data_IF_765843526075
#
_entry.id   IF_765843526075
#
_cell.length_a   1.000
_cell.length_b   1.000
_cell.length_c   1.000
_cell.angle_alpha   90.00
_cell.angle_beta   90.00
_cell.angle_gamma   90.00
#
_symmetry.space_group_name_H-M   'P 1'
#
loop_
_entity.id
_entity.type
_entity.pdbx_description
1 polymer ?
#
# COMPACT_ATOMS: atom_id res chain seq x y z
N UNK A 1 -0.63 69.92 -30.56
CA UNK A 1 -1.60 70.56 -29.59
C UNK A 1 -1.50 69.71 -28.75
N UNK A 2 -1.16 69.76 -27.46
CA UNK A 2 -1.12 69.28 -26.40
C UNK A 2 -2.02 68.87 -24.52
N UNK A 3 -2.76 68.57 -24.52
CA UNK A 3 -3.58 68.00 -23.46
C UNK A 3 -3.56 66.83 -22.68
N UNK A 4 -4.04 66.53 -21.90
CA UNK A 4 -3.39 67.00 -20.32
C UNK A 4 -3.77 65.73 -19.55
N UNK A 5 -2.84 65.30 -18.43
CA UNK A 5 -2.98 64.79 -17.87
C UNK A 5 -4.33 64.62 -16.50
N UNK A 6 -4.92 62.92 -16.46
CA UNK A 6 -5.53 62.78 -15.39
C UNK A 6 -5.36 61.80 -14.53
N UNK A 7 -5.85 62.26 -12.92
CA UNK A 7 -5.84 61.31 -12.35
C UNK A 7 -4.38 60.51 -11.12
N UNK A 8 -4.32 61.11 -10.55
CA UNK A 8 -5.30 60.53 -8.90
C UNK A 8 -4.72 59.03 -8.21
N UNK A 9 -3.98 58.76 -7.16
CA UNK A 9 -3.87 58.06 -6.46
C UNK A 9 -3.22 57.79 -5.21
N UNK A 10 -3.68 58.30 -4.02
CA UNK A 10 -3.14 57.70 -2.61
C UNK A 10 -2.33 57.01 -2.32
N UNK A 11 -1.50 57.16 -1.39
CA UNK A 11 -0.72 56.25 -0.99
C UNK A 11 -0.28 56.58 0.65
N UNK A 12 0.28 55.96 1.45
CA UNK A 12 0.67 56.09 2.90
C UNK A 12 -0.13 56.14 3.79
N UNK A 13 -0.56 54.70 4.44
CA UNK A 13 0.11 53.95 5.08
C UNK A 13 0.72 54.37 6.63
N UNK A 14 -0.04 53.39 7.55
CA UNK A 14 1.15 52.82 8.63
C UNK A 14 -0.41 52.34 9.65
N UNK A 15 0.06 50.99 10.11
CA UNK A 15 0.73 50.77 11.62
C UNK A 15 0.78 49.39 11.55
N UNK A 16 2.49 49.11 11.88
CA UNK A 16 3.08 47.71 12.05
C UNK A 16 2.31 47.23 13.45
N UNK A 17 2.27 46.06 13.13
CA UNK A 17 2.72 44.81 14.76
C UNK A 17 2.93 43.28 14.37
N UNK A 18 4.17 43.11 14.21
CA UNK A 18 4.50 41.62 15.08
C UNK A 18 3.36 40.59 14.67
N UNK A 19 4.46 39.31 14.11
CA UNK A 19 3.39 37.68 14.22
C UNK A 19 3.18 37.59 15.17
N UNK A 20 1.74 37.13 15.30
CA UNK A 20 1.09 36.05 15.98
C UNK A 20 1.49 34.76 15.09
N UNK A 21 2.28 34.18 15.72
CA UNK A 21 2.52 32.74 15.96
C UNK A 21 1.67 31.46 16.38
N UNK A 22 0.54 31.75 15.69
CA UNK A 22 -0.50 30.95 15.74
C UNK A 22 -0.04 29.39 16.19
N UNK A 23 0.06 29.48 17.59
CA UNK A 23 0.13 27.50 17.68
C UNK A 23 -0.69 26.91 17.24
N UNK A 24 -0.74 26.35 15.90
CA UNK A 24 -1.78 25.50 16.04
C UNK A 24 -1.50 24.24 16.54
N UNK A 25 -2.58 23.92 17.84
CA UNK A 25 -2.82 22.65 18.55
C UNK A 25 -3.04 21.41 17.41
N UNK A 26 -2.50 21.15 16.99
CA UNK A 26 -2.43 20.00 16.32
C UNK A 26 -1.99 18.76 17.16
N UNK A 27 -2.83 18.06 17.52
CA UNK A 27 -2.89 16.68 18.11
C UNK A 27 -1.74 15.83 17.29
N UNK A 28 -1.12 15.68 18.06
CA UNK A 28 -0.24 14.26 17.52
C UNK A 28 -0.83 13.33 17.87
N UNK A 29 -1.22 12.13 16.80
CA UNK A 29 -1.39 10.73 17.23
C UNK A 29 -0.59 10.17 17.75
N UNK A 30 -0.99 9.73 18.81
CA UNK A 30 -0.05 8.61 19.96
C UNK A 30 1.00 9.64 20.72
N UNK A 31 0.69 10.96 21.07
CA UNK A 31 1.03 11.60 22.17
C UNK A 31 0.29 12.17 23.17
N UNK A 32 0.47 12.38 24.05
CA UNK A 32 -0.42 12.55 25.31
C UNK A 32 0.85 13.96 26.24
N UNK A 33 0.01 15.19 26.41
CA UNK A 33 0.89 16.43 26.89
C UNK A 33 0.66 16.29 28.64
N UNK A 34 1.64 15.85 29.03
CA UNK A 34 1.54 15.80 30.78
C UNK A 34 2.55 16.34 31.68
N UNK A 35 2.43 17.17 32.27
CA UNK A 35 3.11 18.00 33.11
C UNK A 35 3.90 19.37 32.38
N UNK A 36 3.79 18.99 30.88
CA UNK A 36 4.08 20.30 29.77
C UNK A 36 5.28 19.61 29.05
N UNK A 37 5.25 18.08 29.49
CA UNK A 37 6.11 17.62 28.50
C UNK A 37 5.47 16.56 27.97
N UNK A 38 5.52 16.34 26.63
CA UNK A 38 5.01 15.27 25.24
C UNK A 38 5.62 13.92 25.94
N UNK A 39 4.44 13.16 26.01
CA UNK A 39 4.51 11.72 26.40
C UNK A 39 3.94 11.25 25.38
N UNK A 40 5.27 10.40 24.66
CA UNK A 40 4.38 9.82 23.26
C UNK A 40 4.86 8.22 23.50
N UNK A 41 3.86 7.72 23.24
CA UNK A 41 3.97 5.75 22.98
C UNK A 41 4.73 5.37 21.87
N UNK A 42 6.20 4.97 22.36
CA UNK A 42 7.18 4.78 20.93
C UNK A 42 5.86 4.09 19.87
N UNK A 43 6.41 4.02 19.11
CA UNK A 43 5.76 3.31 17.64
C UNK A 43 5.16 4.31 16.66
N UNK A 44 4.03 5.68 17.29
CA UNK A 44 2.95 6.11 16.68
C UNK A 44 3.32 7.13 16.42
N UNK A 45 4.70 7.44 16.40
CA UNK A 45 4.73 9.10 15.92
C UNK A 45 5.72 8.89 14.40
N UNK A 46 5.82 7.65 13.64
CA UNK A 46 7.26 7.89 12.86
C UNK A 46 5.76 8.16 11.27
N UNK A 47 6.82 9.01 10.61
CA UNK A 47 6.49 9.16 9.30
C UNK A 47 5.92 7.82 8.60
N UNK A 48 4.96 7.69 7.60
CA UNK A 48 4.78 6.68 6.83
C UNK A 48 5.70 5.85 6.73
N UNK A 49 7.32 6.38 6.12
CA UNK A 49 8.13 5.86 5.39
C UNK A 49 9.03 5.81 6.33
N UNK A 50 8.96 6.05 8.08
CA UNK A 50 9.76 4.97 9.09
C UNK A 50 9.25 4.26 9.89
N UNK A 51 8.00 4.29 9.67
CA UNK A 51 7.41 2.67 9.92
C UNK A 51 7.95 1.28 9.23
N UNK A 52 8.33 1.45 8.03
CA UNK A 52 8.21 0.82 6.81
C UNK A 52 10.41 0.58 7.35
N UNK A 53 11.00 1.29 7.73
CA UNK A 53 12.13 0.97 7.99
C UNK A 53 12.59 0.44 9.31
N UNK A 54 11.74 0.42 10.23
CA UNK A 54 12.16 -0.43 11.39
C UNK A 54 11.48 -1.58 11.11
N UNK A 55 10.56 -1.87 10.15
CA UNK A 55 10.41 -2.92 10.11
C UNK A 55 11.45 -3.88 9.20
N UNK A 56 12.58 -2.71 8.09
CA UNK A 56 13.56 -3.64 8.17
C UNK A 56 14.60 -3.90 8.87
N UNK A 57 15.04 -3.15 9.88
CA UNK A 57 15.97 -4.18 10.99
C UNK A 57 15.61 -5.72 11.89
N UNK A 58 14.78 -5.45 11.50
CA UNK A 58 14.05 -7.60 12.48
C UNK A 58 14.20 -8.59 11.00
N UNK A 59 14.46 -7.93 9.48
CA UNK A 59 14.64 -9.22 8.85
C UNK A 59 16.04 -9.36 8.28
N UNK A 60 17.04 -9.64 9.26
CA UNK A 60 17.54 -11.03 9.67
C UNK A 60 17.59 -12.45 9.50
N UNK A 61 17.66 -13.16 8.45
CA UNK A 61 17.50 -14.48 8.70
C UNK A 61 15.54 -15.12 8.86
N UNK A 62 14.97 -14.26 9.00
CA UNK A 62 12.94 -14.70 8.90
C UNK A 62 12.75 -14.61 6.61
N UNK A 63 13.29 -14.15 6.44
CA UNK A 63 12.92 -13.74 4.50
C UNK A 63 12.36 -15.53 4.38
N UNK A 64 12.69 -16.34 4.75
CA UNK A 64 11.93 -17.89 4.48
C UNK A 64 10.02 -17.39 4.97
N UNK A 65 9.71 -16.26 5.72
CA UNK A 65 8.88 -16.28 6.23
C UNK A 65 8.02 -14.91 5.53
N UNK A 66 8.39 -14.44 4.50
CA UNK A 66 8.00 -13.17 3.62
C UNK A 66 6.64 -13.63 2.81
N UNK A 67 5.52 -13.73 3.18
CA UNK A 67 4.45 -14.13 2.76
C UNK A 67 3.12 -14.98 2.85
N UNK A 68 3.49 -15.43 4.47
CA UNK A 68 2.50 -15.98 4.83
C UNK A 68 1.50 -14.72 5.72
N UNK A 69 0.44 -14.24 4.79
CA UNK A 69 -0.78 -13.67 5.23
C UNK A 69 -1.27 -14.87 4.98
N UNK A 70 -1.32 -16.38 6.27
CA UNK A 70 -2.26 -17.47 5.99
C UNK A 70 -2.92 -17.00 6.91
N UNK A 71 -4.62 -15.83 6.84
CA UNK A 71 -5.41 -16.09 7.12
C UNK A 71 -6.38 -17.02 6.86
N UNK A 72 -6.43 -18.06 7.16
CA UNK A 72 -7.81 -19.56 6.64
C UNK A 72 -8.54 -18.74 5.93
N UNK A 73 -9.39 -18.42 4.79
CA UNK A 73 -10.35 -18.32 4.53
C UNK A 73 -11.28 -19.44 4.55
N UNK A 74 -12.28 -19.75 5.25
CA UNK A 74 -12.72 -20.75 5.51
C UNK A 74 -13.98 -20.75 4.05
N UNK A 75 -14.05 -22.12 4.41
CA UNK A 75 -13.76 -23.31 2.72
C UNK A 75 -13.39 -23.07 1.60
N UNK A 76 -12.11 -22.16 1.54
CA UNK A 76 -11.14 -22.38 0.52
C UNK A 76 -10.28 -23.89 0.62
N UNK A 77 -10.62 -24.81 -0.11
CA UNK A 77 -9.50 -25.98 -0.36
C UNK A 77 -8.51 -25.51 -1.38
N UNK A 78 -8.39 -24.86 -2.04
CA UNK A 78 -7.24 -24.43 -2.82
C UNK A 78 -7.42 -23.20 -3.79
N UNK A 79 -6.28 -22.81 -4.12
CA UNK A 79 -5.89 -21.59 -4.76
C UNK A 79 -4.14 -21.31 -4.89
N UNK A 80 -4.33 -22.04 -6.31
CA UNK A 80 -3.17 -22.01 -7.33
C UNK A 80 -3.09 -21.36 -8.31
N UNK A 81 -1.92 -21.11 -8.83
CA UNK A 81 -1.26 -20.46 -10.08
C UNK A 81 -0.98 -21.34 -10.76
N UNK A 82 -1.87 -21.34 -12.35
CA UNK A 82 -1.03 -22.81 -13.51
C UNK A 82 -0.74 -21.80 -14.67
N UNK A 83 0.69 -22.25 -14.96
CA UNK A 83 0.75 -21.87 -16.28
C UNK A 83 2.23 -22.05 -16.24
N UNK A 84 2.75 -21.45 -17.35
CA UNK A 84 4.19 -21.93 -17.76
C UNK A 84 4.85 -20.19 -17.61
N UNK A 85 6.11 -20.09 -16.53
CA UNK A 85 6.96 -19.37 -16.21
C UNK A 85 8.02 -18.88 -17.70
N UNK A 86 6.96 -18.04 -18.80
CA UNK A 86 7.45 -17.36 -19.66
C UNK A 86 7.07 -16.34 -20.55
N UNK A 87 7.81 -15.23 -20.44
CA UNK A 87 7.02 -14.06 -21.51
C UNK A 87 6.01 -14.42 -22.50
N UNK A 88 4.82 -13.53 -22.28
CA UNK A 88 3.74 -13.99 -23.28
C UNK A 88 2.60 -15.09 -22.94
N UNK A 89 2.99 -15.93 -22.32
CA UNK A 89 2.23 -16.92 -21.40
C UNK A 89 1.83 -16.36 -20.81
N UNK A 90 0.10 -16.85 -20.48
CA UNK A 90 -1.09 -16.82 -19.43
C UNK A 90 -1.02 -17.45 -18.39
N UNK A 91 -0.72 -16.86 -17.19
CA UNK A 91 -0.43 -17.35 -15.69
C UNK A 91 -2.59 -18.02 -15.58
N UNK A 92 -2.71 -18.64 -14.94
CA UNK A 92 -4.38 -18.55 -14.62
C UNK A 92 -4.41 -19.03 -12.96
N UNK A 93 -4.95 -18.34 -12.36
CA UNK A 93 -5.79 -18.33 -11.12
C UNK A 93 -6.71 -19.17 -10.90
N UNK A 94 -6.45 -20.44 -10.09
CA UNK A 94 -7.75 -21.43 -10.11
C UNK A 94 -7.51 -21.83 -8.34
N UNK A 95 -8.96 -21.70 -7.85
CA UNK A 95 -9.32 -21.73 -6.93
C UNK A 95 -10.72 -22.74 -6.48
N UNK A 96 -10.66 -23.31 -5.31
CA UNK A 96 -12.04 -24.08 -5.17
C UNK A 96 -12.35 -23.17 -3.73
N UNK A 97 -13.58 -22.77 -3.27
CA UNK A 97 -13.97 -21.74 -2.55
C UNK A 97 -15.82 -22.47 -1.92
N UNK A 98 -15.90 -22.82 -1.58
CA UNK A 98 -17.30 -22.84 -0.57
C UNK A 98 -17.66 -22.30 0.23
N UNK A 99 -18.56 -21.33 -0.03
CA UNK A 99 -18.82 -20.75 1.02
C UNK A 99 -19.87 -20.04 1.07
N UNK A 100 -21.39 -20.18 2.17
CA UNK A 100 -21.77 -19.30 2.24
C UNK A 100 -22.42 -18.08 2.51
N UNK A 101 -20.87 -18.07 3.09
CA UNK A 101 -20.94 -16.25 3.65
C UNK A 101 -20.01 -15.37 3.10
N UNK A 102 -19.78 -15.03 1.74
CA UNK A 102 -18.90 -14.60 0.82
C UNK A 102 -19.81 -13.97 0.16
N UNK A 103 -18.94 -12.25 0.22
CA UNK A 103 -19.76 -11.19 -0.40
C UNK A 103 -19.12 -10.52 -1.82
N UNK A 104 -17.44 -11.03 -1.57
CA UNK A 104 -17.12 -10.86 -2.65
C UNK A 104 -15.40 -11.35 -2.85
N UNK A 105 -14.88 -12.04 -3.90
CA UNK A 105 -13.77 -12.48 -4.00
C UNK A 105 -12.42 -11.55 -4.84
N UNK A 106 -11.74 -10.74 -5.04
CA UNK A 106 -10.86 -10.27 -5.54
C UNK A 106 -9.23 -11.04 -5.63
N UNK A 107 -8.51 -10.81 -6.85
CA UNK A 107 -7.61 -11.45 -6.90
C UNK A 107 -6.62 -10.27 -7.73
N UNK A 108 -5.36 -10.35 -6.81
CA UNK A 108 -4.58 -9.54 -6.78
C UNK A 108 -2.88 -10.04 -7.33
N UNK A 109 -2.64 -9.47 -8.15
CA UNK A 109 -0.97 -9.83 -8.88
C UNK A 109 0.34 -9.37 -8.23
N UNK A 110 1.50 -9.90 -7.87
CA UNK A 110 2.52 -9.33 -7.37
C UNK A 110 3.54 -10.01 -8.27
N UNK A 111 4.40 -9.06 -8.51
CA UNK A 111 5.80 -9.60 -9.11
C UNK A 111 6.92 -9.11 -8.14
N UNK A 112 8.28 -9.75 -8.11
CA UNK A 112 9.29 -9.70 -7.77
C UNK A 112 10.29 -10.20 -8.69
N UNK A 113 11.79 -9.01 -8.29
CA UNK A 113 13.24 -8.97 -9.22
C UNK A 113 13.62 -9.81 -7.85
N UNK A 114 14.17 -10.54 -8.36
CA UNK A 114 15.38 -11.83 -7.42
C UNK A 114 14.71 -12.07 -5.75
N UNK A 115 15.32 -11.36 -5.17
CA UNK A 115 15.04 -11.26 -3.81
C UNK A 115 14.55 -9.95 -3.18
N UNK A 116 14.28 -9.46 -4.17
CA UNK A 116 13.43 -7.94 -3.59
C UNK A 116 11.93 -7.44 -3.15
N UNK A 117 11.51 -6.66 -2.83
CA UNK A 117 10.33 -6.91 -2.09
C UNK A 117 9.26 -7.04 -3.46
N UNK A 118 8.10 -7.94 -3.08
CA UNK A 118 7.07 -7.95 -3.93
C UNK A 118 6.35 -6.93 -3.92
N UNK A 119 5.97 -6.27 -5.06
CA UNK A 119 5.15 -4.80 -6.13
C UNK A 119 3.76 -5.69 -6.72
N UNK A 120 2.66 -4.64 -6.26
CA UNK A 120 1.37 -5.14 -6.95
C UNK A 120 1.49 -4.83 -8.10
N UNK A 121 1.29 -5.23 -9.30
CA UNK A 121 1.17 -5.26 -10.59
C UNK A 121 -0.11 -4.38 -11.12
N UNK A 122 -1.15 -4.59 -10.77
CA UNK A 122 -2.41 -3.55 -10.60
C UNK A 122 -3.73 -3.75 -10.23
N UNK A 123 -4.02 -3.08 -9.98
CA UNK A 123 -5.48 -3.09 -8.75
C UNK A 123 -6.91 -3.68 -9.73
N UNK A 124 -6.60 -4.16 -10.93
CA UNK A 124 -7.77 -5.08 -11.49
C UNK A 124 -7.68 -6.44 -11.00
N UNK A 125 -8.82 -6.84 -10.45
CA UNK A 125 -9.43 -8.09 -10.19
C UNK A 125 -9.38 -9.12 -11.19
N UNK A 126 -8.43 -9.70 -11.81
CA UNK A 126 -8.43 -10.48 -12.72
C UNK A 126 -8.16 -11.92 -12.50
N UNK A 127 -8.42 -13.06 -12.80
CA UNK A 127 -8.24 -14.62 -12.61
C UNK A 127 -6.61 -15.02 -13.79
N UNK A 128 -6.62 -14.12 -14.75
CA UNK A 128 -5.26 -14.35 -15.58
C UNK A 128 -4.27 -13.34 -15.62
N UNK A 129 -3.32 -13.18 -15.54
CA UNK A 129 -1.97 -12.99 -15.90
C UNK A 129 -1.48 -13.12 -17.29
N UNK A 130 -1.19 -11.92 -18.12
CA UNK A 130 -0.47 -12.34 -18.88
C UNK A 130 0.91 -11.76 -18.47
N UNK A 131 2.19 -12.80 -18.65
CA UNK A 131 3.62 -12.32 -18.32
C UNK A 131 3.74 -11.55 -19.40
N UNK A 132 4.86 -10.46 -19.07
CA UNK A 132 5.15 -9.40 -19.70
C UNK A 132 6.87 -9.52 -19.94
N UNK A 133 7.63 -8.63 -20.60
CA UNK A 133 8.77 -8.28 -20.39
C UNK A 133 9.05 -8.11 -19.22
N UNK A 134 8.73 -6.99 -18.28
CA UNK A 134 9.00 -6.81 -17.03
C UNK A 134 9.19 -7.42 -16.06
N UNK A 135 8.39 -8.89 -16.32
CA UNK A 135 8.28 -10.15 -15.35
C UNK A 135 9.80 -10.87 -15.25
N UNK A 136 10.34 -10.57 -16.63
CA UNK A 136 11.92 -12.09 -17.06
C UNK A 136 12.96 -11.52 -15.52
N UNK A 137 12.95 -12.71 -15.22
CA UNK A 137 13.71 -12.97 -14.39
C UNK A 137 13.25 -13.03 -12.83
N UNK A 138 12.18 -12.46 -12.61
CA UNK A 138 11.51 -12.53 -11.73
C UNK A 138 10.17 -13.18 -11.18
N UNK A 139 9.48 -13.05 -10.11
CA UNK A 139 8.49 -14.23 -10.28
C UNK A 139 7.08 -13.22 -9.76
N UNK A 140 6.24 -14.00 -10.15
CA UNK A 140 4.98 -13.58 -9.97
C UNK A 140 4.33 -14.62 -8.76
N UNK A 141 3.47 -13.75 -8.19
CA UNK A 141 2.19 -14.49 -6.82
C UNK A 141 1.08 -13.62 -7.18
N UNK A 142 -0.55 -14.62 -6.82
CA UNK A 142 -1.50 -13.95 -7.02
C UNK A 142 -1.94 -13.53 -5.54
N UNK A 143 -2.30 -12.76 -4.99
CA UNK A 143 -3.27 -12.81 -3.30
C UNK A 143 -5.04 -12.38 -3.58
N UNK A 144 -5.56 -13.78 -2.93
CA UNK A 144 -7.13 -13.68 -3.25
C UNK A 144 -7.39 -12.70 -1.56
N UNK A 145 -8.22 -12.07 -1.96
CA UNK A 145 -9.36 -11.20 -1.30
C UNK A 145 -10.48 -11.47 -1.02
N UNK A 146 -10.86 -12.31 0.34
CA UNK A 146 -12.32 -12.34 0.38
C UNK A 146 -13.25 -11.74 1.00
N UNK A 147 -14.03 -10.93 0.87
CA UNK A 147 -14.95 -10.06 2.03
C UNK A 147 -16.05 -10.96 2.21
N UNK A 148 -16.62 -11.17 3.71
CA UNK A 148 -17.22 -12.18 4.11
C UNK A 148 -18.61 -11.08 3.93
N UNK A 149 -19.57 -11.55 4.48
CA UNK A 149 -21.60 -10.62 4.42
C UNK A 149 -21.11 -10.13 5.53
N UNK A 150 -20.54 -10.43 6.75
CA UNK A 150 -20.66 -9.82 8.17
C UNK A 150 -19.53 -8.57 7.64
N UNK A 151 -18.64 -8.25 6.88
CA UNK A 151 -17.41 -7.40 6.44
C UNK A 151 -16.11 -7.82 7.12
N UNK A 152 -16.06 -8.93 7.39
CA UNK A 152 -14.77 -9.15 7.59
C UNK A 152 -13.54 -9.79 6.17
N UNK A 153 -12.67 -9.14 6.33
CA UNK A 153 -11.62 -9.21 5.16
C UNK A 153 -10.48 -10.55 5.56
N UNK A 154 -10.29 -11.19 4.48
CA UNK A 154 -9.00 -12.32 4.47
C UNK A 154 -8.65 -12.52 2.72
N UNK A 155 -7.20 -12.46 3.95
CA UNK A 155 -6.48 -13.09 2.60
C UNK A 155 -5.34 -14.19 2.53
N UNK A 156 -5.22 -14.70 1.34
CA UNK A 156 -4.45 -16.05 1.27
C UNK A 156 -3.32 -15.89 -0.18
N UNK A 157 -2.39 -16.19 -0.15
CA UNK A 157 -1.23 -15.76 -0.88
C UNK A 157 -1.57 -17.56 -1.76
N UNK A 158 -0.82 -17.42 -3.25
CA UNK A 158 -0.45 -18.68 -4.14
C UNK A 158 0.63 -19.06 -4.28
N UNK A 159 0.76 -20.32 -4.34
CA UNK A 159 2.12 -20.83 -5.12
C UNK A 159 3.13 -19.15 -5.90
N UNK A 160 3.97 -19.38 -6.13
CA UNK A 160 4.86 -18.48 -6.83
C UNK A 160 5.21 -19.11 -8.12
N UNK A 161 5.55 -18.45 -9.27
CA UNK A 161 5.85 -18.75 -10.60
C UNK A 161 6.84 -18.31 -10.91
N UNK A 162 7.89 -18.80 -11.19
CA UNK A 162 9.37 -17.85 -11.08
C UNK A 162 10.22 -18.95 -11.29
N UNK A 163 11.70 -18.83 -11.90
CA UNK A 163 12.36 -17.14 -12.54
C UNK A 163 11.53 -17.36 -13.78
N UNK A 164 10.94 -16.08 -14.62
CA UNK A 164 10.52 -15.91 -15.35
C UNK A 164 11.14 -16.17 -16.68
N UNK A 165 11.23 -16.85 -17.71
CA UNK A 165 12.11 -17.03 -18.83
C UNK A 165 12.03 -16.03 -20.04
#
# INVERSE_FOLDING_TARGET
MAYRAAASVLLLSWISLLPAATQAQGMLPGCRLEGGSLQCVPGLTADPEQQINVLNQEISIDVQREGRFTQTIQGLKTFVLIGEAKEGELLKAKFDLQGEKINSVDIHWYQRQGDGHWKLVSNRSEENYRISQADRGGSVMAVMVVTTNDGDVKRVSSNVIGPIR
#
